data_IF_281352186726
#
_entry.id   IF_281352186726
#
_cell.length_a   1.000
_cell.length_b   1.000
_cell.length_c   1.000
_cell.angle_alpha   90.00
_cell.angle_beta   90.00
_cell.angle_gamma   90.00
#
_symmetry.space_group_name_H-M   'P 1'
#
loop_
_entity.id
_entity.type
_entity.pdbx_description
1 polymer ?
#
# COMPACT_ATOMS: atom_id res chain seq x y z
N UNK A 1 -34.31 5.06 22.62
CA UNK A 1 -33.96 3.59 22.38
C UNK A 1 -32.46 3.06 22.29
N UNK A 2 -32.41 2.02 22.69
CA UNK A 2 -30.94 1.64 23.05
C UNK A 2 -31.07 0.62 21.59
N UNK A 3 -29.94 1.00 20.56
CA UNK A 3 -29.49 -0.24 19.68
C UNK A 3 -28.20 -0.85 20.42
N UNK A 4 -29.11 -2.47 20.53
CA UNK A 4 -28.10 -3.17 20.98
C UNK A 4 -27.60 -3.57 19.61
N UNK A 5 -26.17 -3.69 18.83
CA UNK A 5 -26.14 -4.63 18.07
C UNK A 5 -25.15 -5.71 18.47
N UNK A 6 -25.87 -6.64 18.25
CA UNK A 6 -25.70 -7.91 18.11
C UNK A 6 -24.35 -8.48 16.71
N UNK A 7 -23.08 -9.28 17.45
CA UNK A 7 -23.13 -10.08 16.15
C UNK A 7 -22.20 -9.74 15.05
N UNK A 8 -21.04 -9.68 14.88
CA UNK A 8 -19.60 -10.25 14.07
C UNK A 8 -20.07 -10.14 12.40
N UNK A 9 -20.68 -9.06 11.71
CA UNK A 9 -20.46 -8.80 10.73
C UNK A 9 -19.68 -7.84 10.10
N UNK A 10 -18.35 -7.83 9.66
CA UNK A 10 -17.54 -6.38 9.61
C UNK A 10 -18.68 -6.10 8.65
N UNK A 11 -19.34 -4.41 8.45
CA UNK A 11 -20.28 -3.75 8.05
C UNK A 11 -19.64 -3.68 6.60
N UNK A 12 -20.27 -4.32 5.30
CA UNK A 12 -20.21 -4.34 3.60
C UNK A 12 -19.69 -2.80 3.33
N UNK A 13 -18.67 -2.37 3.69
CA UNK A 13 -18.38 -1.34 3.81
C UNK A 13 -17.71 -0.69 1.99
N UNK A 14 -18.64 -0.39 1.58
CA UNK A 14 -18.61 -0.15 -0.36
C UNK A 14 -17.27 0.35 -0.50
N UNK A 15 -16.42 -0.04 -1.64
CA UNK A 15 -15.47 0.25 -2.10
C UNK A 15 -15.22 1.50 -2.14
N UNK A 16 -13.84 2.23 -1.73
CA UNK A 16 -13.78 3.70 -1.41
C UNK A 16 -12.47 4.08 -2.39
N UNK A 17 -12.81 4.84 -3.05
CA UNK A 17 -11.44 5.69 -3.15
C UNK A 17 -10.75 5.88 -2.50
N UNK A 18 -9.23 5.64 -2.46
CA UNK A 18 -8.18 6.80 -1.68
C UNK A 18 -7.46 7.29 -1.89
N UNK A 19 -7.46 8.44 -1.81
CA UNK A 19 -6.58 9.32 -1.87
C UNK A 19 -4.95 9.44 -2.17
N UNK A 20 -4.33 8.23 -1.13
CA UNK A 20 -2.52 7.42 -1.51
C UNK A 20 -2.55 7.14 -2.76
N UNK A 21 -3.80 6.79 -3.64
CA UNK A 21 -3.50 5.78 -4.77
C UNK A 21 -2.66 7.18 -6.05
N UNK A 22 -3.14 8.44 -5.74
CA UNK A 22 -2.56 9.63 -7.18
C UNK A 22 -1.31 9.77 -6.96
N UNK A 23 -0.89 9.54 -5.16
CA UNK A 23 0.64 9.80 -5.08
C UNK A 23 1.59 8.22 -5.76
N UNK A 24 0.91 7.37 -5.91
CA UNK A 24 1.26 5.85 -6.48
C UNK A 24 1.86 5.95 -7.82
N UNK A 25 3.30 5.97 -7.86
CA UNK A 25 3.99 6.55 -9.52
C UNK A 25 3.12 5.84 -10.87
N UNK A 26 2.64 4.48 -10.32
CA UNK A 26 2.35 3.54 -11.70
C UNK A 26 0.81 4.18 -12.00
N UNK A 27 -0.20 4.39 -10.83
CA UNK A 27 -1.63 4.50 -10.70
C UNK A 27 -2.07 5.13 -11.82
N UNK A 28 -2.07 6.46 -12.64
CA UNK A 28 -2.15 7.08 -13.98
C UNK A 28 -2.20 5.49 -15.03
N UNK A 29 -0.99 5.34 -15.29
CA UNK A 29 -1.07 4.52 -16.19
C UNK A 29 -1.55 2.80 -15.53
N UNK A 30 -1.53 2.73 -14.64
CA UNK A 30 -3.25 1.65 -14.18
C UNK A 30 -4.27 1.77 -14.98
N UNK A 31 -4.59 3.04 -14.46
CA UNK A 31 -6.30 3.70 -14.73
C UNK A 31 -6.32 3.57 -16.31
N UNK A 32 -5.48 4.39 -17.08
CA UNK A 32 -5.59 4.39 -18.31
C UNK A 32 -5.59 3.26 -19.27
N UNK A 33 -4.94 1.90 -18.84
CA UNK A 33 -5.19 0.68 -19.63
C UNK A 33 -5.77 -0.40 -18.76
N UNK A 34 -7.10 0.22 -17.85
CA UNK A 34 -7.75 -0.84 -17.29
C UNK A 34 -9.10 -0.37 -17.10
N UNK A 35 -9.31 0.74 -17.54
CA UNK A 35 -10.58 1.57 -17.86
C UNK A 35 -11.21 1.92 -19.24
N UNK A 36 -11.83 0.87 -19.60
CA UNK A 36 -13.04 1.05 -20.76
C UNK A 36 -14.21 0.69 -20.71
N UNK A 37 -14.67 1.87 -21.31
CA UNK A 37 -16.28 2.30 -21.40
C UNK A 37 -16.69 1.52 -22.60
N UNK A 38 -17.49 0.62 -22.68
CA UNK A 38 -18.46 -0.39 -23.46
C UNK A 38 -19.82 0.19 -23.82
N UNK A 39 -19.88 1.11 -23.63
CA UNK A 39 -21.39 1.09 -23.36
C UNK A 39 -22.56 1.28 -22.27
N UNK A 40 -22.07 0.48 -21.28
CA UNK A 40 -22.37 -0.06 -20.01
C UNK A 40 -21.73 0.61 -18.77
N UNK A 41 -21.91 1.75 -18.26
CA UNK A 41 -21.20 2.63 -17.23
C UNK A 41 -21.43 1.34 -16.04
N UNK A 42 -22.27 0.72 -15.82
CA UNK A 42 -22.56 -0.29 -14.44
C UNK A 42 -21.40 -1.17 -14.60
N UNK A 43 -21.39 -1.75 -15.76
CA UNK A 43 -20.45 -3.17 -15.74
C UNK A 43 -19.18 -2.31 -16.09
N UNK A 44 -18.34 -1.68 -16.45
CA UNK A 44 -17.54 -0.50 -16.74
C UNK A 44 -16.88 -0.41 -15.10
N UNK A 45 -18.04 0.02 -14.32
CA UNK A 45 -17.66 0.50 -13.01
C UNK A 45 -17.31 -0.55 -12.46
N UNK A 46 -18.03 -1.76 -12.31
CA UNK A 46 -17.70 -3.11 -11.62
C UNK A 46 -16.52 -3.89 -12.06
N UNK A 47 -15.98 -4.15 -13.16
CA UNK A 47 -15.09 -4.35 -14.16
C UNK A 47 -13.83 -3.61 -13.28
N UNK A 48 -13.83 -2.27 -13.82
CA UNK A 48 -12.43 -1.67 -13.00
C UNK A 48 -12.40 -1.46 -11.05
N UNK A 49 -13.37 -1.37 -10.87
CA UNK A 49 -13.45 -1.91 -9.29
C UNK A 49 -12.50 -3.23 -8.99
N UNK A 50 -13.11 -4.56 -9.25
CA UNK A 50 -12.08 -5.86 -9.73
C UNK A 50 -10.55 -5.49 -9.77
N UNK A 51 -10.50 -4.54 -11.29
CA UNK A 51 -9.23 -4.63 -11.07
C UNK A 51 -8.88 -3.71 -10.44
N UNK A 52 -9.05 -2.65 -10.02
CA UNK A 52 -8.18 -1.52 -9.16
C UNK A 52 -8.29 -2.25 -7.01
N UNK A 53 -9.11 -3.35 -6.97
CA UNK A 53 -9.23 -4.44 -5.56
C UNK A 53 -7.76 -5.10 -5.93
N UNK A 54 -8.27 -5.66 -6.84
CA UNK A 54 -6.37 -6.29 -7.01
C UNK A 54 -5.10 -5.68 -6.89
N UNK A 55 -5.06 -4.88 -8.12
CA UNK A 55 -3.44 -3.72 -7.50
C UNK A 55 -3.84 -3.53 -6.64
N UNK A 56 -4.98 -2.57 -5.79
CA UNK A 56 -4.88 -2.09 -4.29
C UNK A 56 -4.30 -3.34 -3.03
N UNK A 57 -4.62 -4.00 -3.33
CA UNK A 57 -4.25 -5.68 -2.78
C UNK A 57 -2.71 -5.86 -3.20
N UNK A 58 -1.99 -5.95 -4.29
CA UNK A 58 -0.94 -6.19 -4.52
C UNK A 58 0.14 -4.83 -4.22
N UNK A 59 -0.35 -3.45 -4.05
CA UNK A 59 0.17 -2.30 -3.53
C UNK A 59 0.31 -2.00 -2.45
N UNK A 60 -0.53 -2.79 -1.46
CA UNK A 60 -0.83 -2.05 -0.14
C UNK A 60 -1.13 -3.50 0.93
N UNK A 61 -1.68 -4.52 0.36
CA UNK A 61 -2.13 -5.65 1.08
C UNK A 61 -1.37 -6.26 2.21
N UNK A 62 0.15 -5.86 1.53
CA UNK A 62 1.26 -6.37 2.80
C UNK A 62 1.78 -5.20 2.86
N UNK A 63 1.54 -4.02 3.07
CA UNK A 63 2.16 -2.80 3.62
C UNK A 63 2.59 -2.85 5.01
N UNK A 64 1.93 -2.81 6.23
CA UNK A 64 2.27 -3.22 7.30
C UNK A 64 2.98 -4.21 7.47
N UNK A 65 3.25 -5.03 6.56
CA UNK A 65 4.00 -6.27 7.09
C UNK A 65 5.48 -6.26 6.21
N UNK A 66 5.52 -5.43 5.26
CA UNK A 66 6.22 -4.28 4.20
C UNK A 66 7.45 -3.44 5.68
N UNK A 67 6.39 -2.78 5.98
CA UNK A 67 7.23 -2.10 6.84
C UNK A 67 7.43 -2.61 8.33
N UNK A 68 7.18 -3.33 8.80
CA UNK A 68 7.58 -4.35 10.06
C UNK A 68 8.81 -4.94 9.53
N UNK A 69 9.18 -5.09 8.50
CA UNK A 69 10.49 -5.66 7.77
C UNK A 69 11.65 -4.95 7.49
N UNK A 70 10.90 -3.31 7.27
CA UNK A 70 11.95 -2.21 6.65
C UNK A 70 12.48 -1.95 8.23
N UNK A 71 11.07 -2.02 9.39
CA UNK A 71 11.89 -0.76 10.31
C UNK A 71 13.14 -2.06 11.54
N UNK A 72 13.62 -3.34 10.80
CA UNK A 72 14.08 -4.47 11.50
C UNK A 72 15.56 -4.65 10.57
N UNK A 73 15.33 -4.43 9.43
CA UNK A 73 16.59 -4.14 8.63
C UNK A 73 17.72 -3.41 8.90
N UNK A 74 17.69 -1.76 9.21
CA UNK A 74 18.79 -1.17 9.48
C UNK A 74 19.70 -1.48 10.71
N UNK A 75 18.77 -2.14 11.97
CA UNK A 75 19.37 -2.94 12.57
C UNK A 75 20.28 -3.69 12.50
N UNK A 76 20.34 -4.67 11.41
CA UNK A 76 21.03 -5.88 10.90
C UNK A 76 22.13 -5.37 10.44
N UNK A 77 21.81 -4.48 9.70
CA UNK A 77 22.60 -3.38 8.76
C UNK A 77 24.02 -2.71 9.76
N UNK A 78 23.50 -1.89 10.73
CA UNK A 78 24.12 -1.39 11.80
C UNK A 78 25.19 -2.32 12.60
N UNK A 79 24.21 -3.68 12.95
CA UNK A 79 25.15 -4.69 13.58
C UNK A 79 26.24 -4.95 12.31
N UNK A 80 26.43 -5.21 11.32
CA UNK A 80 26.92 -5.49 10.08
C UNK A 80 28.18 -4.29 9.66
N UNK A 81 27.99 -3.33 10.05
CA UNK A 81 28.76 -2.51 9.60
C UNK A 81 30.03 -1.83 11.07
N UNK A 82 29.17 -2.40 12.39
CA UNK A 82 29.95 -2.20 13.48
C UNK A 82 31.14 -3.67 13.19
N UNK A 83 30.50 -4.64 12.95
CA UNK A 83 31.58 -5.80 12.49
C UNK A 83 32.30 -5.57 11.37
N UNK A 84 32.22 -4.71 10.55
CA UNK A 84 33.04 -4.23 9.04
C UNK A 84 32.23 -2.97 8.37
N UNK A 85 32.99 -2.01 8.04
CA UNK A 85 32.96 -0.72 7.69
C UNK A 85 33.36 -1.14 6.10
N UNK A 86 31.98 -1.50 5.51
CA UNK A 86 30.95 -1.43 4.36
C UNK A 86 30.50 -0.42 3.40
N UNK A 87 31.74 -0.14 2.33
CA UNK A 87 29.94 1.24 1.58
C UNK A 87 29.18 0.80 0.99
N UNK A 88 29.15 -0.63 0.50
CA UNK A 88 27.61 -1.09 0.36
C UNK A 88 27.21 -1.32 1.66
N UNK A 89 27.26 -1.85 2.53
CA UNK A 89 26.22 -2.03 3.58
C UNK A 89 25.67 -0.46 4.25
N UNK A 90 26.42 0.42 4.00
CA UNK A 90 26.02 1.99 3.93
C UNK A 90 24.86 2.47 2.80
N UNK A 91 25.07 2.13 1.87
CA UNK A 91 24.42 2.10 0.83
C UNK A 91 23.10 1.50 0.98
N UNK A 92 23.41 0.46 1.21
CA UNK A 92 22.16 -0.31 1.65
C UNK A 92 20.87 -0.31 2.77
N UNK A 93 21.66 1.07 3.56
CA UNK A 93 21.24 1.22 4.75
C UNK A 93 20.10 2.78 4.28
N UNK A 94 21.06 3.07 3.23
CA UNK A 94 20.27 4.35 2.84
C UNK A 94 18.93 3.94 1.97
N UNK A 95 19.22 3.03 1.28
CA UNK A 95 17.85 2.42 0.72
C UNK A 95 17.06 1.81 1.09
N UNK A 96 17.36 0.71 2.31
CA UNK A 96 16.36 0.47 3.47
C UNK A 96 15.48 1.93 3.97
N UNK A 97 16.34 2.96 4.28
CA UNK A 97 15.55 3.68 5.11
C UNK A 97 14.44 4.47 3.95
N UNK A 98 15.31 4.82 2.96
CA UNK A 98 13.89 5.60 1.72
C UNK A 98 12.84 4.87 1.65
N UNK A 99 12.98 3.59 1.15
CA UNK A 99 11.84 3.21 1.09
C UNK A 99 11.02 2.65 2.57
N UNK A 100 11.66 2.76 3.59
CA UNK A 100 10.67 2.84 4.71
C UNK A 100 9.99 4.39 4.63
N UNK A 101 10.28 5.39 4.21
CA UNK A 101 9.98 6.70 4.15
C UNK A 101 8.63 6.42 3.45
N UNK A 102 8.98 6.00 2.20
CA UNK A 102 8.13 5.49 1.49
C UNK A 102 6.57 5.04 1.51
N UNK A 103 7.18 3.99 2.30
CA UNK A 103 6.03 3.01 2.83
C UNK A 103 5.22 3.61 3.85
N UNK A 104 5.80 4.56 5.13
CA UNK A 104 5.14 5.07 5.99
C UNK A 104 4.60 6.63 5.34
N UNK A 105 4.68 6.68 4.34
CA UNK A 105 4.19 8.03 3.47
C UNK A 105 2.62 7.38 3.05
N UNK A 106 2.65 6.33 2.58
CA UNK A 106 1.65 6.05 1.85
C UNK A 106 0.63 5.40 2.69
N UNK A 107 1.12 4.51 3.78
CA UNK A 107 0.14 4.07 5.21
C UNK A 107 -0.30 5.55 6.01
N UNK A 108 0.45 6.60 5.81
CA UNK A 108 -0.77 8.01 6.00
C UNK A 108 -1.88 7.90 5.58
N UNK A 109 -1.75 7.81 4.27
CA UNK A 109 -2.79 8.71 3.36
C UNK A 109 -3.47 7.27 2.82
N UNK A 110 -3.69 5.97 3.80
CA UNK A 110 -4.76 5.09 3.62
C UNK A 110 -5.45 5.02 5.12
N UNK A 111 -4.94 5.91 5.89
CA UNK A 111 -5.39 5.81 7.52
C UNK A 111 -6.24 7.13 7.81
N UNK A 112 -6.29 8.08 6.63
CA UNK A 112 -7.04 9.27 6.71
C UNK A 112 -8.79 9.15 6.42
#
# INVERSE_FOLDING_TARGET
MKFCYDGNSVPNRPFRFLAGWLHHKNFPDFVKNNWSFNGNLVSTIEEFTDKVKEWNKGVYGHISQRKSQLLHKPAKIHHALDLSRSKYLFQQEILVRNELEDVLHHEEMLWK
#
